data_IF_266133088109
#
_entry.id   IF_266133088109
#
_cell.length_a   1.000
_cell.length_b   1.000
_cell.length_c   1.000
_cell.angle_alpha   90.00
_cell.angle_beta   90.00
_cell.angle_gamma   90.00
#
_symmetry.space_group_name_H-M   'P 1'
#
loop_
_entity.id
_entity.type
_entity.pdbx_description
1 polymer ?
#
# COMPACT_ATOMS: atom_id res chain seq x y z
N UNK A 1 11.99 4.92 1.75
CA UNK A 1 12.24 4.67 3.08
C UNK A 1 10.77 4.72 3.68
N UNK A 2 10.38 4.26 4.53
CA UNK A 2 9.42 3.58 5.11
C UNK A 2 8.73 4.20 6.44
N UNK A 3 8.83 5.78 6.75
CA UNK A 3 8.76 7.13 7.64
C UNK A 3 7.73 6.90 8.42
N UNK A 4 6.30 6.82 7.40
CA UNK A 4 5.11 7.13 8.54
C UNK A 4 4.40 6.91 7.64
N UNK A 5 3.21 6.73 8.24
CA UNK A 5 1.60 5.88 7.49
C UNK A 5 1.55 6.38 6.48
N UNK A 6 0.81 5.51 5.22
CA UNK A 6 0.15 5.92 4.21
C UNK A 6 1.61 5.50 2.98
N UNK A 7 2.77 5.13 3.25
CA UNK A 7 3.83 4.80 2.19
C UNK A 7 3.16 3.89 1.30
N UNK A 8 3.45 4.02 -0.34
CA UNK A 8 2.98 2.88 -0.92
C UNK A 8 4.47 2.25 -1.77
N UNK A 9 4.67 1.16 -1.14
CA UNK A 9 5.98 0.20 -1.88
C UNK A 9 5.66 -0.97 -2.39
N UNK A 10 6.33 -1.25 -3.35
CA UNK A 10 5.95 -2.70 -4.03
C UNK A 10 6.34 -3.56 -3.48
N UNK A 11 5.60 -5.01 -3.63
CA UNK A 11 5.96 -5.95 -2.75
C UNK A 11 7.01 -6.96 -4.01
N UNK A 12 7.89 -8.10 -3.12
CA UNK A 12 8.92 -8.32 -4.20
C UNK A 12 9.16 -9.99 -3.55
N UNK A 13 9.73 -10.83 -3.54
CA UNK A 13 10.29 -11.93 -3.73
C UNK A 13 11.83 -12.13 -3.54
N UNK A 14 12.74 -10.70 -3.31
CA UNK A 14 14.01 -10.36 -3.15
C UNK A 14 14.20 -9.32 -4.64
N UNK A 15 15.52 -9.46 -4.71
CA UNK A 15 16.00 -8.31 -5.21
C UNK A 15 15.75 -8.03 -6.58
N UNK A 16 15.14 -7.30 -7.16
CA UNK A 16 14.84 -7.53 -8.73
C UNK A 16 13.66 -8.15 -8.69
N UNK A 17 12.60 -8.29 -8.09
CA UNK A 17 11.38 -9.32 -8.24
C UNK A 17 10.25 -8.31 -8.10
N UNK A 18 10.10 -7.34 -8.68
CA UNK A 18 8.87 -6.29 -8.57
C UNK A 18 7.97 -6.57 -9.61
N UNK A 19 6.70 -7.26 -9.13
CA UNK A 19 5.67 -7.04 -10.27
C UNK A 19 4.33 -6.16 -10.32
N UNK A 20 3.35 -6.92 -10.07
CA UNK A 20 2.05 -6.02 -9.37
C UNK A 20 1.32 -5.79 -8.04
N UNK A 21 2.27 -6.18 -7.53
CA UNK A 21 2.02 -6.79 -5.99
C UNK A 21 2.52 -5.35 -5.52
N UNK A 22 1.33 -4.35 -4.45
CA UNK A 22 2.11 -2.84 -3.41
C UNK A 22 1.62 -3.78 -2.29
N UNK A 23 1.85 -2.30 -1.50
CA UNK A 23 1.32 -2.74 0.00
C UNK A 23 1.12 -1.18 0.22
N UNK A 24 0.46 -0.78 1.25
CA UNK A 24 0.39 0.59 1.92
C UNK A 24 1.16 0.46 3.26
N UNK A 25 1.35 1.11 4.39
CA UNK A 25 2.12 0.92 5.29
C UNK A 25 1.00 1.19 6.53
N UNK A 26 0.84 0.98 7.33
CA UNK A 26 -0.52 1.19 8.73
C UNK A 26 0.61 2.00 9.80
N UNK A 27 1.40 2.10 9.68
CA UNK A 27 2.84 2.50 10.12
C UNK A 27 4.24 2.90 9.88
N UNK A 28 5.05 3.87 10.91
CA UNK A 28 6.45 3.60 9.97
C UNK A 28 7.00 2.32 10.25
N UNK A 29 7.87 1.87 8.93
CA UNK A 29 8.60 0.32 8.97
C UNK A 29 9.88 0.69 9.03
N UNK A 30 10.82 0.87 9.03
CA UNK A 30 12.39 1.03 8.92
C UNK A 30 12.76 -0.04 8.30
N UNK A 31 12.79 -1.05 8.97
CA UNK A 31 13.39 -2.28 8.42
C UNK A 31 12.93 -3.31 7.02
N UNK A 32 12.03 -2.45 6.68
CA UNK A 32 11.97 -2.49 4.93
C UNK A 32 12.42 -1.77 4.14
N UNK A 33 13.12 -0.33 4.83
CA UNK A 33 14.41 0.33 4.21
C UNK A 33 15.23 -0.37 3.39
N UNK A 34 15.70 0.23 1.88
CA UNK A 34 16.06 -0.52 0.48
C UNK A 34 15.86 -2.17 0.65
N UNK A 35 15.02 -2.89 1.23
CA UNK A 35 14.87 -3.84 0.47
C UNK A 35 13.29 -4.05 -0.62
N UNK A 36 11.99 -2.68 -0.24
CA UNK A 36 10.91 -2.34 -0.96
C UNK A 36 11.17 -0.81 -1.80
N UNK A 37 10.97 -1.41 -3.15
CA UNK A 37 10.88 -0.24 -3.24
C UNK A 37 9.41 1.01 -3.36
N UNK A 38 9.99 2.44 -2.89
CA UNK A 38 8.72 2.96 -1.97
C UNK A 38 9.02 3.81 -3.65
N UNK A 39 7.28 4.05 -4.48
CA UNK A 39 6.91 4.84 -5.52
C UNK A 39 5.85 5.62 -5.12
N UNK A 40 5.17 6.07 -3.63
CA UNK A 40 4.16 6.83 -3.69
C UNK A 40 3.34 6.99 -2.25
N UNK A 41 2.82 7.80 -2.00
CA UNK A 41 2.23 8.23 -0.42
C UNK A 41 1.01 8.45 -0.81
N UNK A 42 -0.04 8.03 0.46
CA UNK A 42 -1.55 7.89 0.38
C UNK A 42 -1.77 9.72 0.68
N UNK A 43 -2.11 10.91 0.18
CA UNK A 43 -2.06 11.78 0.14
C UNK A 43 -3.62 12.26 0.80
N UNK A 44 -4.25 11.17 0.83
CA UNK A 44 -5.85 11.46 0.56
C UNK A 44 -6.74 10.15 1.20
N UNK A 45 -8.13 10.25 1.83
CA UNK A 45 -8.42 9.37 2.23
C UNK A 45 -7.47 8.26 3.15
N UNK A 46 -7.16 8.75 4.46
CA UNK A 46 -6.59 8.13 5.18
C UNK A 46 -7.67 7.29 6.41
N UNK A 47 -9.04 7.94 6.03
CA UNK A 47 -9.90 6.91 6.86
C UNK A 47 -10.22 5.65 5.83
N UNK A 48 -10.04 5.69 4.94
CA UNK A 48 -10.10 4.28 4.27
C UNK A 48 -9.15 3.43 4.55
N UNK A 49 -7.91 3.72 4.84
CA UNK A 49 -6.54 3.16 5.33
C UNK A 49 -7.33 2.55 7.24
N UNK A 50 -7.70 3.47 7.74
CA UNK A 50 -8.12 2.96 9.07
C UNK A 50 -9.11 2.25 9.27
N UNK A 51 -10.04 1.99 8.07
CA UNK A 51 -11.05 1.14 7.70
C UNK A 51 -10.06 0.09 7.48
N UNK A 52 -9.86 -0.20 6.61
CA UNK A 52 -9.14 -1.17 6.35
C UNK A 52 -8.24 -1.80 7.36
N UNK A 53 -7.35 -1.41 8.22
CA UNK A 53 -6.70 -1.36 9.36
C UNK A 53 -7.75 -2.24 10.09
N UNK A 54 -9.01 -1.94 10.17
CA UNK A 54 -9.96 -2.01 11.68
C UNK A 54 -10.75 -3.93 11.11
N UNK A 55 -10.21 -4.56 9.87
CA UNK A 55 -10.80 -5.78 8.97
C UNK A 55 -10.58 -6.23 9.99
N UNK A 56 -12.04 -7.76 10.26
CA UNK A 56 -11.58 -9.31 10.70
C UNK A 56 -10.75 -9.76 9.60
N UNK A 57 -9.91 -10.43 10.57
CA UNK A 57 -8.57 -10.95 9.82
C UNK A 57 -8.91 -12.49 10.13
N UNK A 58 -8.65 -13.32 9.05
CA UNK A 58 -8.11 -14.72 9.38
C UNK A 58 -6.78 -14.95 10.10
N UNK A 59 -6.61 -15.12 11.72
CA UNK A 59 -5.34 -15.26 12.01
C UNK A 59 -4.25 -15.95 11.76
N UNK A 60 -4.45 -16.79 11.07
CA UNK A 60 -3.51 -17.80 10.55
C UNK A 60 -3.19 -17.25 9.03
N UNK A 61 -3.26 -16.39 7.92
CA UNK A 61 -2.99 -16.03 6.72
C UNK A 61 -3.25 -14.63 6.46
N UNK A 62 -3.86 -14.02 7.83
CA UNK A 62 -4.04 -12.67 7.50
C UNK A 62 -4.93 -11.91 6.89
N UNK A 63 -5.92 -12.32 5.71
CA UNK A 63 -6.43 -12.66 4.53
C UNK A 63 -7.87 -11.86 5.70
N UNK A 64 -8.87 -10.92 5.10
CA UNK A 64 -10.28 -10.50 5.72
C UNK A 64 -10.71 -11.32 5.15
N UNK A 65 -12.27 -11.82 6.52
CA UNK A 65 -12.74 -12.25 6.03
C UNK A 65 -13.97 -12.28 5.61
N UNK A 66 -13.95 -10.83 5.27
CA UNK A 66 -15.19 -10.54 4.44
C UNK A 66 -14.26 -9.85 3.11
N UNK A 67 -14.64 -10.09 1.42
CA UNK A 67 -13.96 -9.72 0.27
C UNK A 67 -13.72 -8.28 0.78
N UNK A 68 -12.93 -7.70 0.27
CA UNK A 68 -12.27 -6.57 -0.19
C UNK A 68 -11.63 -6.53 -1.77
N UNK A 69 -12.22 -5.62 -2.22
CA UNK A 69 -11.88 -5.30 -3.71
C UNK A 69 -11.22 -3.75 -3.69
N UNK A 70 -9.99 -3.23 -5.26
CA UNK A 70 -10.35 -2.49 -5.38
C UNK A 70 -11.24 -2.71 -6.70
N UNK A 71 -12.60 -1.56 -6.45
CA UNK A 71 -13.46 -1.97 -7.66
C UNK A 71 -13.12 -0.95 -8.99
N UNK A 72 -12.21 0.16 -9.23
CA UNK A 72 -11.87 0.87 -10.27
C UNK A 72 -10.25 2.30 -9.48
N UNK A 73 -9.62 2.00 -11.03
CA UNK A 73 -8.51 3.03 -10.31
C UNK A 73 -8.37 4.12 -11.29
N UNK A 74 -8.79 5.53 -10.59
CA UNK A 74 -8.69 7.08 -12.00
C UNK A 74 -7.48 7.37 -11.41
N UNK A 75 -7.01 7.84 -12.80
CA UNK A 75 -5.66 8.73 -13.13
C UNK A 75 -6.09 9.82 -12.95
N UNK A 76 -5.49 10.61 -12.57
CA UNK A 76 -5.52 12.25 -12.28
C UNK A 76 -4.70 12.50 -13.33
N UNK A 77 -4.91 13.49 -14.49
CA UNK A 77 -3.63 14.21 -15.60
C UNK A 77 -3.30 15.09 -14.97
N UNK A 78 -2.30 15.35 -15.20
CA UNK A 78 -1.42 16.67 -15.24
C UNK A 78 -2.01 17.75 -15.72
N UNK A 79 -2.43 18.82 -15.02
CA UNK A 79 -3.21 19.83 -15.70
C UNK A 79 -2.27 20.51 -16.76
N UNK A 80 -1.01 20.50 -16.26
CA UNK A 80 0.10 21.20 -16.95
C UNK A 80 0.89 20.54 -17.82
N UNK A 81 0.14 19.38 -18.39
CA UNK A 81 1.10 18.90 -19.61
C UNK A 81 0.33 19.22 -20.90
N UNK A 82 0.49 19.77 -21.75
CA UNK A 82 0.65 20.25 -22.42
C UNK A 82 1.44 20.13 -24.13
#
# INVERSE_FOLDING_TARGET
MHKVRGMVSMANNGPNTNGSQFFITYAPQPHLDLKYTVFGKVIDGMDALDQLEKLTVNPKNYRPTNETRIRSVTIHANPLAG
#
